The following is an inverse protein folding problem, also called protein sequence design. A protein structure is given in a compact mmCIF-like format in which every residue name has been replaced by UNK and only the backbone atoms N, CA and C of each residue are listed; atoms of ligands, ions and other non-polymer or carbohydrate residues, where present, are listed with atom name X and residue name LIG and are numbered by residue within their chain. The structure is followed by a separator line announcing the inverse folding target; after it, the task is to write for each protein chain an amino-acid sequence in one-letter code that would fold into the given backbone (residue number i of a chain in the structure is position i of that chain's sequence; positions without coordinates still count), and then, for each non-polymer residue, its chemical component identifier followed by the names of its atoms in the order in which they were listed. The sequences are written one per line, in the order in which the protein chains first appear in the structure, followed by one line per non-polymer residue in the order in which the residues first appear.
data_IF_911403910851
#
_entry.id   IF_911403910851
#
_cell.length_a   1.000
_cell.length_b   1.000
_cell.length_c   1.000
_cell.angle_alpha   90.00
_cell.angle_beta   90.00
_cell.angle_gamma   90.00
#
_symmetry.space_group_name_H-M   'P 1'
#
loop_
_entity.id
_entity.type
_entity.pdbx_description
1 polymer ?
#
# COMPACT_ATOMS: atom_id res chain seq x y z
N UNK A 1 15.58 -9.66 1.78
CA UNK A 1 14.15 -10.51 0.40
C UNK A 1 14.65 -9.96 -0.96
N UNK A 2 15.08 -10.29 -1.79
CA UNK A 2 15.68 -10.17 -2.95
C UNK A 2 13.45 -9.78 -3.74
N UNK A 3 13.50 -8.55 -4.21
CA UNK A 3 12.57 -8.12 -4.80
C UNK A 3 12.49 -8.29 -6.22
N UNK A 4 11.46 -9.28 -6.91
CA UNK A 4 11.34 -9.13 -7.82
C UNK A 4 10.18 -8.35 -8.98
N UNK A 5 11.05 -7.52 -9.80
CA UNK A 5 10.39 -6.77 -10.40
C UNK A 5 8.92 -7.04 -10.93
N UNK A 6 9.12 -7.99 -11.25
CA UNK A 6 7.50 -8.35 -12.23
C UNK A 6 6.19 -8.42 -10.89
N UNK A 7 7.23 -9.00 -9.86
CA UNK A 7 5.94 -9.84 -8.52
C UNK A 7 5.58 -8.44 -7.80
N UNK A 8 6.18 -7.19 -8.28
CA UNK A 8 6.42 -5.56 -7.07
C UNK A 8 5.50 -5.14 -7.76
N UNK A 9 5.33 -5.34 -9.66
CA UNK A 9 4.46 -5.01 -10.34
C UNK A 9 3.04 -5.64 -10.34
N UNK A 10 3.20 -6.42 -10.25
CA UNK A 10 1.76 -6.82 -10.16
C UNK A 10 1.33 -6.62 -8.84
N UNK A 11 1.79 -6.60 -7.88
CA UNK A 11 1.15 -6.16 -6.56
C UNK A 11 0.45 -4.50 -6.76
N UNK A 12 1.80 -3.46 -7.26
CA UNK A 12 1.28 -2.51 -7.44
C UNK A 12 0.09 -2.08 -8.24
N UNK A 13 0.19 -2.76 -9.63
CA UNK A 13 -0.50 -2.78 -10.24
C UNK A 13 -2.14 -2.97 -9.59
N UNK A 14 -2.64 -4.30 -8.90
CA UNK A 14 -3.85 -4.66 -8.10
C UNK A 14 -3.96 -3.33 -7.56
N UNK A 15 -3.38 -2.64 -6.68
CA UNK A 15 -3.39 -1.87 -5.37
C UNK A 15 -4.42 -0.42 -6.62
N UNK A 16 -3.08 -0.24 -7.82
CA UNK A 16 -3.63 1.00 -8.62
C UNK A 16 -5.08 0.05 -8.82
N UNK A 17 -5.39 -0.74 -9.63
CA UNK A 17 -6.62 -1.02 -10.29
C UNK A 17 -8.21 -1.37 -9.09
N UNK A 18 -7.97 -1.62 -7.93
CA UNK A 18 -8.92 -1.33 -6.89
C UNK A 18 -8.78 -0.18 -6.50
N UNK A 19 -8.05 0.82 -6.34
CA UNK A 19 -7.82 2.31 -5.95
C UNK A 19 -9.32 2.84 -7.53
N UNK A 20 -8.62 2.95 -8.62
CA UNK A 20 -8.99 3.03 -9.80
C UNK A 20 -11.01 2.73 -9.29
N UNK A 21 -11.58 1.89 -9.48
CA UNK A 21 -12.23 0.66 -9.07
C UNK A 21 -13.03 1.66 -8.16
N UNK A 22 -12.88 1.45 -6.89
CA UNK A 22 -13.03 1.98 -5.55
C UNK A 22 -13.83 3.97 -5.46
N UNK A 23 -12.82 4.13 -6.19
CA UNK A 23 -13.22 5.91 -6.41
C UNK A 23 -13.80 5.71 -7.69
N UNK A 24 -14.45 4.87 -8.35
CA UNK A 24 -15.74 4.90 -9.58
C UNK A 24 -14.85 6.09 -11.02
N UNK A 25 -13.73 5.62 -11.33
CA UNK A 25 -12.54 6.09 -12.18
C UNK A 25 -13.31 5.50 -13.46
N UNK A 26 -13.85 6.46 -14.32
CA UNK A 26 -14.78 5.88 -15.47
C UNK A 26 -13.60 6.14 -16.35
N UNK A 27 -13.86 5.49 -17.56
CA UNK A 27 -12.63 6.24 -18.60
C UNK A 27 -12.30 7.48 -19.31
N UNK A 28 -13.69 8.47 -19.09
CA UNK A 28 -13.60 9.28 -19.35
C UNK A 28 -13.14 10.24 -18.19
N UNK A 29 -13.12 9.81 -17.24
CA UNK A 29 -12.33 10.72 -15.84
C UNK A 29 -10.75 10.29 -15.73
N UNK A 30 -10.80 9.09 -16.44
CA UNK A 30 -9.47 8.49 -15.77
C UNK A 30 -8.23 9.25 -16.20
N UNK A 31 -7.67 9.93 -17.36
CA UNK A 31 -6.43 10.75 -17.26
C UNK A 31 -6.40 12.29 -15.82
N UNK A 32 -7.47 12.44 -15.80
CA UNK A 32 -7.26 13.85 -14.59
C UNK A 32 -7.06 13.01 -12.84
N UNK A 33 -7.05 11.39 -13.05
CA UNK A 33 -7.05 10.90 -11.47
C UNK A 33 -5.92 9.83 -11.69
N UNK A 34 -5.40 9.60 -12.58
CA UNK A 34 -4.74 8.35 -13.07
C UNK A 34 -2.98 8.65 -12.15
N UNK A 35 -2.45 9.68 -11.64
CA UNK A 35 -1.60 10.47 -11.14
C UNK A 35 -1.82 10.17 -9.23
N UNK A 36 -3.16 10.61 -9.12
CA UNK A 36 -3.48 10.72 -7.70
C UNK A 36 -3.72 8.60 -7.10
N UNK A 37 -4.36 8.38 -8.36
CA UNK A 37 -4.44 6.87 -8.36
C UNK A 37 -3.34 6.08 -8.06
N UNK A 38 -2.16 6.49 -9.07
CA UNK A 38 -0.82 5.59 -8.62
C UNK A 38 -0.19 6.63 -6.97
N UNK A 39 -0.17 7.36 -7.20
CA UNK A 39 0.19 7.46 -5.69
C UNK A 39 -0.47 6.74 -4.37
N UNK A 40 -1.84 7.10 -4.88
CA UNK A 40 -2.22 6.35 -3.62
C UNK A 40 -2.31 4.46 -3.64
N UNK A 41 -1.38 3.84 -4.50
CA UNK A 41 -1.15 2.41 -5.52
C UNK A 41 0.18 2.76 -4.65
N UNK A 42 1.35 3.50 -4.87
CA UNK A 42 2.25 3.73 -4.33
C UNK A 42 2.47 3.28 -2.29
N UNK A 43 1.22 4.38 -2.27
CA UNK A 43 1.17 4.30 -0.59
C UNK A 43 0.77 2.83 -0.05
N UNK A 44 -0.08 2.24 -0.48
CA UNK A 44 -0.58 0.69 -0.43
C UNK A 44 0.54 0.10 -0.40
N UNK A 45 1.36 -0.14 -1.96
CA UNK A 45 2.45 -0.93 -2.16
C UNK A 45 3.92 -1.01 -1.10
N UNK A 46 4.09 0.32 -1.07
CA UNK A 46 5.12 0.47 0.41
C UNK A 46 4.63 -0.32 1.96
N UNK A 47 3.80 0.26 2.51
CA UNK A 47 2.98 -0.45 3.34
C UNK A 47 3.21 -1.65 3.63
N UNK A 48 2.68 -3.02 2.01
CA UNK A 48 2.52 -4.31 2.27
C UNK A 48 4.34 -4.70 1.80
N UNK A 49 5.34 -3.74 1.22
CA UNK A 49 6.52 -4.27 1.26
C UNK A 49 7.16 -4.13 3.06
N UNK A 50 6.72 -3.46 3.44
CA UNK A 50 6.81 -2.52 5.13
C UNK A 50 6.84 -4.07 5.86
N UNK A 51 5.63 -4.85 5.63
CA UNK A 51 4.77 -5.87 6.14
C UNK A 51 5.21 -6.75 6.14
N UNK A 52 5.59 -7.29 4.89
CA UNK A 52 6.37 -8.29 4.51
C UNK A 52 8.08 -8.63 5.32
N UNK A 53 8.55 -7.47 5.32
CA UNK A 53 10.24 -6.82 5.56
C UNK A 53 10.08 -7.39 7.17
N UNK A 54 8.47 -6.88 7.68
CA UNK A 54 8.33 -6.54 9.27
C UNK A 54 8.03 -8.54 9.43
N UNK A 55 7.17 -8.98 8.85
CA UNK A 55 6.79 -10.32 8.75
C UNK A 55 7.80 -11.63 8.89
N UNK A 56 8.69 -11.48 7.57
CA UNK A 56 9.92 -12.03 7.57
C UNK A 56 10.98 -12.06 8.49
N UNK A 57 11.22 -10.89 8.90
CA UNK A 57 12.16 -10.94 10.28
C UNK A 57 11.37 -11.55 11.28
N UNK A 58 10.12 -12.46 11.58
CA UNK A 58 9.77 -12.63 13.29
C UNK A 58 8.85 -14.20 12.18
N UNK A 59 7.79 -14.47 11.19
CA UNK A 59 7.18 -15.24 11.12
C UNK A 59 7.14 -15.57 9.35
N UNK A 60 8.55 -15.97 9.22
CA UNK A 60 8.77 -16.25 7.59
C UNK A 60 7.85 -17.44 6.55
N UNK A 61 7.49 -17.95 7.40
CA UNK A 61 6.72 -19.02 7.54
C UNK A 61 4.70 -18.76 7.07
N UNK A 62 5.26 -17.49 7.58
CA UNK A 62 3.60 -17.04 7.77
C UNK A 62 2.39 -17.69 7.99
N UNK A 63 3.22 -18.07 9.37
CA UNK A 63 1.77 -19.27 10.03
C UNK A 63 1.03 -18.37 10.90
N UNK A 64 1.53 -17.28 11.44
CA UNK A 64 0.78 -16.14 12.47
C UNK A 64 0.32 -14.92 11.93
N UNK A 65 1.59 -14.05 11.50
CA UNK A 65 1.50 -13.03 10.93
C UNK A 65 1.19 -12.84 9.70
N UNK A 66 -0.21 -13.57 8.88
CA UNK A 66 -1.05 -13.81 7.61
C UNK A 66 -1.42 -12.41 7.31
N UNK A 67 -2.13 -12.05 6.38
CA UNK A 67 -3.10 -10.99 5.96
C UNK A 67 -2.71 -10.11 7.34
N UNK A 68 -3.99 -9.29 8.00
CA UNK A 68 -3.56 -7.87 8.80
C UNK A 68 -3.15 -8.26 9.75
N UNK A 69 -2.55 -9.45 10.22
CA UNK A 69 -2.10 -9.62 11.78
C UNK A 69 -0.52 -9.43 11.44
N UNK A 70 -0.33 -8.84 10.26
CA UNK A 70 0.99 -8.47 10.10
C UNK A 70 1.03 -6.93 10.56
N UNK A 71 0.15 -6.58 10.09
CA UNK A 71 0.10 -4.59 10.50
C UNK A 71 -0.46 -4.66 11.63
N UNK A 72 -1.55 -5.12 12.02
CA UNK A 72 -1.65 -5.17 13.67
C UNK A 72 -0.60 -5.26 14.71
N UNK A 73 0.24 -6.54 14.63
CA UNK A 73 1.67 -6.76 15.13
C UNK A 73 2.72 -5.74 15.00
N UNK A 74 2.55 -4.84 13.77
CA UNK A 74 3.47 -3.78 13.16
C UNK A 74 3.01 -2.91 14.79
N UNK A 75 1.81 -2.36 14.26
CA UNK A 75 1.17 -1.09 14.58
C UNK A 75 1.68 -1.45 16.67
N UNK A 76 1.14 -2.44 17.16
CA UNK A 76 1.50 -3.00 18.24
C UNK A 76 3.06 -2.92 18.91
N UNK A 77 3.87 -3.66 17.92
CA UNK A 77 5.37 -3.90 18.05
C UNK A 77 6.20 -2.63 18.27
N UNK A 78 5.63 -1.76 16.58
CA UNK A 78 6.97 -0.63 16.58
C UNK A 78 6.39 0.60 16.64
N UNK A 79 5.09 0.72 17.17
CA UNK A 79 4.11 1.54 17.30
C UNK A 79 3.75 2.21 18.69
N UNK A 80 3.77 0.67 19.37
CA UNK A 80 2.76 0.35 20.70
C UNK A 80 1.36 0.84 20.81
N UNK A 81 0.71 1.12 19.58
CA UNK A 81 -1.05 0.89 19.66
C UNK A 81 -1.08 -0.66 20.42
N UNK A 82 -2.08 -0.40 21.77
CA UNK A 82 -2.53 -1.62 22.13
C UNK A 82 -2.75 -2.91 21.79
N UNK A 83 -2.83 -4.08 21.40
CA UNK A 83 -3.14 -4.98 20.10
C UNK A 83 -4.56 -4.96 20.00
N UNK A 84 -5.55 -4.59 20.89
CA UNK A 84 -7.22 -4.72 20.55
C UNK A 84 -7.25 -3.18 20.00
N UNK A 85 -6.59 -1.98 20.21
CA UNK A 85 -6.98 -1.09 19.29
C UNK A 85 -6.69 -1.20 18.08
N UNK A 86 -5.14 -1.41 17.82
CA UNK A 86 -4.70 -1.62 16.25
C UNK A 86 -5.53 -2.53 15.85
N UNK A 87 -6.68 -3.91 16.21
CA UNK A 87 -7.33 -4.51 15.37
C UNK A 87 -8.38 -3.31 14.66
N UNK A 88 -9.31 -2.80 15.80
CA UNK A 88 -10.31 -2.18 15.35
C UNK A 88 -9.80 -0.45 14.40
N UNK A 89 -8.82 -0.21 14.61
CA UNK A 89 -8.42 1.15 13.36
C UNK A 89 -8.56 0.81 11.71
N UNK A 90 -9.34 2.00 11.27
CA UNK A 90 -9.18 1.36 9.75
C UNK A 90 -8.10 2.10 9.07
N UNK A 91 -7.61 1.51 7.43
CA UNK A 91 -6.84 2.04 6.83
C UNK A 91 -6.12 3.28 6.90
N UNK A 92 -7.11 4.13 6.88
CA UNK A 92 -6.82 5.47 7.06
C UNK A 92 -6.40 5.74 8.49
N UNK A 93 -6.91 5.42 9.37
CA UNK A 93 -6.06 5.59 10.67
C UNK A 93 -4.39 4.77 10.99
N UNK A 94 -4.70 3.87 10.39
CA UNK A 94 -3.22 2.77 10.29
C UNK A 94 -2.07 3.28 9.44
N UNK A 95 -2.71 4.14 8.69
CA UNK A 95 -1.75 4.75 6.97
C UNK A 95 -1.25 6.42 7.49
N UNK A 96 -2.27 6.92 8.77
CA UNK A 96 -1.45 8.26 9.58
C UNK A 96 -0.92 7.85 10.61
N UNK A 97 -0.91 6.52 11.16
CA UNK A 97 -0.32 6.54 12.24
C UNK A 97 1.57 5.96 11.65
N UNK A 98 1.28 5.61 10.46
CA UNK A 98 2.41 5.02 9.55
C UNK A 98 2.89 5.73 8.82
N UNK A 99 2.35 7.14 8.89
CA UNK A 99 3.01 8.06 7.38
C UNK A 99 4.62 8.04 7.53
N UNK A 100 4.90 8.12 8.87
CA UNK A 100 7.03 8.44 8.53
C UNK A 100 7.24 7.02 7.99
N UNK A 101 7.04 6.45 8.45
CA UNK A 101 7.54 4.86 8.27
C UNK A 101 7.57 4.73 6.68
N UNK A 102 5.92 4.44 5.96
CA UNK A 102 6.00 4.88 4.35
C UNK A 102 6.56 5.88 3.86
N UNK A 103 6.84 6.95 4.34
CA UNK A 103 7.44 8.03 3.73
C UNK A 103 9.10 7.66 3.53
N UNK A 104 9.56 6.96 4.20
CA UNK A 104 11.06 6.84 5.28
C UNK A 104 11.38 5.60 3.72
N UNK A 105 10.35 4.55 3.54
CA UNK A 105 10.46 3.05 3.18
C UNK A 105 11.06 3.41 1.64
N UNK A 106 12.63 2.79 1.38
CA UNK A 106 12.83 2.95 0.40
C UNK A 106 13.00 1.87 -0.83
N UNK A 107 12.28 2.63 -1.92
CA UNK A 107 12.01 1.26 -2.74
C UNK A 107 13.29 1.05 -3.48
N UNK A 108 13.96 -0.21 -3.76
CA UNK A 108 15.07 -0.57 -5.09
C UNK A 108 14.83 0.38 -6.42
N UNK A 109 15.86 1.02 -6.70
CA UNK A 109 16.09 2.40 -7.86
C UNK A 109 15.31 1.70 -8.95
N UNK A 110 15.42 0.41 -9.65
CA UNK A 110 15.09 -0.24 -10.71
C UNK A 110 13.38 -0.36 -10.49
N UNK A 111 13.15 -1.04 -9.44
CA UNK A 111 11.91 -1.18 -8.80
C UNK A 111 10.83 0.37 -9.70
N UNK A 112 11.29 1.41 -8.71
CA UNK A 112 10.43 2.29 -8.53
C UNK A 112 10.37 3.03 -9.78
N UNK A 113 11.02 3.17 -10.85
CA UNK A 113 11.91 3.45 -12.16
C UNK A 113 11.10 2.53 -12.73
N UNK A 114 10.94 1.15 -13.42
CA UNK A 114 9.61 0.48 -13.75
C UNK A 114 8.04 1.18 -13.29
N UNK A 115 7.82 1.19 -11.92
CA UNK A 115 6.53 1.54 -11.98
C UNK A 115 6.43 2.98 -12.48
N UNK A 116 7.17 4.04 -12.53
CA UNK A 116 7.25 5.05 -13.11
C UNK A 116 7.64 5.14 -14.20
N UNK A 117 7.74 4.44 -15.16
CA UNK A 117 7.49 4.39 -16.61
C UNK A 117 6.40 4.23 -16.99
N UNK A 118 5.37 2.76 -16.74
CA UNK A 118 4.05 2.21 -16.43
C UNK A 118 3.17 3.03 -16.09
N UNK A 119 3.06 3.71 -14.91
CA UNK A 119 2.30 4.71 -14.49
C UNK A 119 2.37 6.44 -14.49
N UNK A 120 1.43 7.02 -14.44
CA UNK A 120 1.36 8.42 -14.52
C UNK A 120 1.80 8.60 -12.84
N UNK A 121 3.09 9.21 -13.08
CA UNK A 121 3.45 10.26 -11.84
C UNK A 121 3.62 11.62 -11.95
N UNK A 122 3.43 12.41 -13.28
CA UNK A 122 3.64 13.48 -13.59
C UNK A 122 2.94 14.99 -13.20
N UNK A 123 1.90 14.76 -12.26
CA UNK A 123 1.71 15.95 -11.86
C UNK A 123 1.41 15.62 -10.11
N UNK A 124 1.31 15.94 -9.00
CA UNK A 124 0.60 15.93 -7.76
C UNK A 124 -0.43 16.57 -8.07
N UNK A 125 -1.25 16.94 -8.91
CA UNK A 125 -2.43 17.64 -8.76
C UNK A 125 -3.49 17.44 -7.63
N UNK A 126 -2.86 17.50 -6.42
CA UNK A 126 -4.21 17.18 -4.98
C UNK A 126 -5.01 18.15 -4.77
N UNK A 127 -4.55 19.27 -5.23
CA UNK A 127 -5.88 20.40 -5.13
C UNK A 127 -6.73 19.96 -5.76
N UNK A 128 -7.28 19.57 -6.52
CA UNK A 128 -8.68 19.28 -7.66
C UNK A 128 -9.68 18.01 -7.14
N UNK A 129 -8.77 17.26 -6.40
CA UNK A 129 -9.29 15.82 -6.08
C UNK A 129 -10.05 16.62 -4.56
N UNK A 130 -11.50 16.07 -4.42
CA UNK A 130 -12.39 16.36 -3.40
C UNK A 130 -11.49 15.43 -1.97
N UNK A 131 -12.05 16.08 -0.54
CA UNK A 131 -11.49 15.43 0.23
C UNK A 131 -11.96 13.66 0.48
N UNK A 132 -13.26 13.63 0.27
CA UNK A 132 -13.67 12.58 0.42
C UNK A 132 -13.46 11.08 -0.43
N UNK A 133 -12.68 11.81 -1.50
CA UNK A 133 -11.84 11.17 -2.33
C UNK A 133 -10.65 10.72 -1.59
N UNK A 134 -9.90 11.66 -0.91
CA UNK A 134 -8.98 11.12 0.00
C UNK A 134 -8.55 10.33 1.05
N UNK A 135 -9.55 10.09 1.87
CA UNK A 135 -9.89 8.81 2.69
C UNK A 135 -9.57 7.45 1.93
N UNK A 136 -8.41 6.57 2.38
CA UNK A 136 -8.27 5.21 2.19
C UNK A 136 -9.23 4.55 2.37
N UNK A 137 -10.25 3.76 2.22
CA UNK A 137 -11.15 3.19 2.66
C UNK A 137 -10.81 1.66 2.60
N UNK A 138 -11.22 0.90 3.84
CA UNK A 138 -10.53 -0.98 3.87
C UNK A 138 -10.23 -1.34 2.68
N UNK A 139 -11.16 -1.75 1.62
CA UNK A 139 -11.58 -2.24 0.53
C UNK A 139 -10.04 -1.41 -0.34
N UNK A 140 -10.01 -0.30 -0.54
CA UNK A 140 -8.43 -0.10 -1.41
C UNK A 140 -7.53 -1.33 -1.19
N UNK A 141 -7.50 -1.42 -0.22
CA UNK A 141 -6.50 -2.75 0.68
C UNK A 141 -6.75 -3.73 0.99
N UNK A 142 -5.76 -4.76 -0.37
CA UNK A 142 -5.84 -6.26 0.08
C UNK A 142 -4.77 -6.67 0.85
N UNK A 143 -5.17 -7.53 1.48
CA UNK A 143 -3.77 -7.93 2.22
C UNK A 143 -3.14 -9.86 1.70
N UNK A 144 -4.10 -10.02 0.71
CA UNK A 144 -3.54 -11.55 -0.22
C UNK A 144 -2.38 -11.63 -0.64
N UNK A 145 -1.99 -10.06 -1.37
CA UNK A 145 -0.61 -10.23 -2.41
C UNK A 145 0.32 -9.99 -1.08
N UNK A 146 0.47 -9.24 0.12
CA UNK A 146 1.34 -9.67 0.59
C UNK A 146 1.42 -11.17 1.48
N UNK A 147 0.60 -11.65 1.82
CA UNK A 147 0.43 -13.04 1.69
C UNK A 147 1.22 -14.38 0.95
N UNK A 148 0.76 -13.71 0.17
CA UNK A 148 1.52 -14.96 -1.26
C UNK A 148 2.59 -14.52 -1.21
N UNK A 149 3.82 -16.10 -1.42
CA UNK A 149 5.17 -15.73 -1.33
C UNK A 149 5.96 -15.09 -2.10
N UNK A 150 6.35 -13.61 -2.35
CA UNK A 150 6.91 -13.25 -3.57
C UNK A 150 8.19 -14.05 -3.56
N UNK A 151 8.20 -15.34 -4.42
CA UNK A 151 8.59 -16.16 -5.15
C UNK A 151 8.48 -15.93 -6.75
#
# INVERSE_FOLDING_TARGET
MELNITTCYRIFEKHYNRISESLGVNPSTRHELENFVAYRALILFKLDLLLIDHRNSIDQDRFILFGKNALHHYLFTKKGVPYTEAKSLSLQDSLIILAEDISKYMLPADILNFIKNEFNFSSNNIKSVIDEMRVFKDSDWDFEPADTRLN
#
